data_IF_010527481284
#
_entry.id   IF_010527481284
#
_cell.length_a   1.000
_cell.length_b   1.000
_cell.length_c   1.000
_cell.angle_alpha   90.00
_cell.angle_beta   90.00
_cell.angle_gamma   90.00
#
_symmetry.space_group_name_H-M   'P 1'
#
loop_
_entity.id
_entity.type
_entity.pdbx_description
1 polymer ?
#
# COMPACT_ATOMS: atom_id res chain seq x y z
N UNK A 1 10.84 24.48 -25.50
CA UNK A 1 10.74 25.97 -24.91
C UNK A 1 11.72 25.82 -23.68
N UNK A 2 13.03 25.92 -23.64
CA UNK A 2 13.66 25.73 -22.39
C UNK A 2 13.66 26.94 -21.38
N UNK A 3 12.45 26.54 -19.93
CA UNK A 3 12.32 27.09 -19.22
C UNK A 3 13.66 27.47 -17.89
N UNK A 4 13.88 28.42 -17.57
CA UNK A 4 15.63 28.39 -16.91
C UNK A 4 15.30 28.93 -15.58
N UNK A 5 16.05 27.91 -14.62
CA UNK A 5 15.93 27.98 -13.37
C UNK A 5 17.19 29.30 -12.76
N UNK A 6 16.76 29.94 -12.43
CA UNK A 6 17.77 30.84 -11.24
C UNK A 6 16.46 31.89 -10.58
N UNK A 7 16.49 31.93 -9.44
CA UNK A 7 16.26 32.83 -8.01
C UNK A 7 15.41 32.36 -7.65
N UNK A 8 15.67 32.91 -6.22
CA UNK A 8 14.82 32.38 -4.58
C UNK A 8 16.00 31.98 -3.92
N UNK A 9 16.81 31.87 -3.09
CA UNK A 9 17.15 31.71 -2.03
C UNK A 9 16.97 33.01 -1.31
N UNK A 10 16.21 32.64 0.00
CA UNK A 10 15.56 33.60 1.24
C UNK A 10 14.99 32.71 2.08
N UNK A 11 15.84 32.93 3.43
CA UNK A 11 15.11 32.33 4.60
C UNK A 11 14.26 33.05 5.48
N UNK A 12 13.66 32.12 5.90
CA UNK A 12 12.71 32.22 7.33
C UNK A 12 12.38 31.51 7.67
N UNK A 13 12.92 30.30 8.69
CA UNK A 13 12.63 29.75 9.53
C UNK A 13 11.54 30.27 11.13
N UNK A 14 10.29 29.28 10.48
CA UNK A 14 9.38 30.01 11.98
C UNK A 14 8.72 28.37 12.67
N UNK A 15 9.18 28.00 13.67
CA UNK A 15 8.77 27.02 14.70
C UNK A 15 6.88 26.82 14.59
N UNK A 16 6.80 25.61 14.48
CA UNK A 16 5.45 25.00 14.82
C UNK A 16 5.61 24.71 16.38
N UNK A 17 4.53 25.20 17.25
CA UNK A 17 4.82 25.21 18.59
C UNK A 17 3.85 23.41 18.78
N UNK A 18 4.21 22.80 19.34
CA UNK A 18 4.26 21.23 19.69
C UNK A 18 3.73 21.80 21.16
N UNK A 19 2.44 21.87 21.45
CA UNK A 19 2.36 21.50 23.67
C UNK A 19 1.93 19.96 23.72
N UNK A 20 3.20 19.66 24.75
CA UNK A 20 3.15 18.94 25.66
C UNK A 20 2.30 17.69 25.71
N UNK A 21 2.18 16.50 25.23
CA UNK A 21 2.35 15.05 25.32
C UNK A 21 3.19 13.87 25.13
N UNK A 22 4.73 14.60 25.97
CA UNK A 22 5.86 13.56 25.33
C UNK A 22 6.92 13.61 26.76
N UNK A 23 6.39 13.50 27.87
CA UNK A 23 7.13 13.77 29.06
C UNK A 23 7.87 11.78 29.11
N UNK A 24 6.35 11.41 29.04
CA UNK A 24 6.41 9.94 29.50
C UNK A 24 7.20 8.59 28.16
N UNK A 25 7.14 9.39 27.38
CA UNK A 25 7.03 8.53 25.94
C UNK A 25 8.80 8.31 25.64
N UNK A 26 9.75 9.30 26.26
CA UNK A 26 10.92 8.88 26.05
C UNK A 26 12.04 8.38 26.73
N UNK A 27 11.45 7.45 28.53
CA UNK A 27 12.09 6.66 28.65
C UNK A 27 11.65 5.29 28.14
N UNK A 28 10.52 5.38 27.00
CA UNK A 28 10.17 3.68 27.22
C UNK A 28 11.04 3.65 25.67
N UNK A 29 11.15 4.84 24.82
CA UNK A 29 11.84 4.82 23.66
C UNK A 29 13.54 4.43 23.48
N UNK A 30 13.98 4.46 24.84
CA UNK A 30 15.44 4.38 25.27
C UNK A 30 15.63 2.93 25.75
N UNK A 31 14.29 2.40 25.98
CA UNK A 31 14.97 1.31 26.18
C UNK A 31 14.65 0.08 25.52
N UNK A 32 13.30 0.22 24.34
CA UNK A 32 13.49 -0.53 23.27
C UNK A 32 14.35 -0.16 21.90
N UNK A 33 15.53 1.20 21.82
CA UNK A 33 16.46 1.30 20.95
C UNK A 33 17.88 0.17 21.76
N UNK A 34 17.86 0.08 23.36
CA UNK A 34 18.48 -1.05 23.16
C UNK A 34 18.50 -2.33 23.37
N UNK A 35 17.62 -2.72 23.29
CA UNK A 35 16.86 -3.95 22.76
C UNK A 35 16.67 -4.69 21.33
N UNK A 36 17.27 -3.43 20.52
CA UNK A 36 17.27 -3.81 19.36
C UNK A 36 18.85 -3.88 18.73
N UNK A 37 19.55 -3.34 20.10
CA UNK A 37 21.18 -3.59 19.46
C UNK A 37 21.68 -5.03 19.74
N UNK A 38 20.57 -6.21 19.95
CA UNK A 38 21.24 -7.46 20.49
C UNK A 38 20.74 -8.48 19.66
N UNK A 39 20.51 -7.95 18.02
CA UNK A 39 20.55 -8.39 16.66
C UNK A 39 21.91 -8.66 16.33
N UNK A 40 22.62 -10.10 16.32
CA UNK A 40 23.56 -10.04 16.28
C UNK A 40 24.19 -9.43 14.94
N UNK A 41 25.46 -9.53 15.12
CA UNK A 41 26.63 -9.02 13.60
C UNK A 41 26.06 -10.01 12.67
N UNK A 42 25.05 -10.49 12.25
CA UNK A 42 24.70 -12.02 11.28
C UNK A 42 25.27 -11.09 10.05
N UNK A 43 26.55 -11.28 9.32
CA UNK A 43 26.25 -10.69 8.24
C UNK A 43 25.57 -11.09 7.19
N UNK A 44 24.55 -11.72 7.01
CA UNK A 44 23.03 -11.81 6.39
C UNK A 44 22.20 -10.67 6.34
N UNK A 45 22.07 -9.76 7.60
CA UNK A 45 21.37 -8.80 8.06
C UNK A 45 22.13 -7.52 7.26
N UNK A 46 23.20 -7.50 7.27
CA UNK A 46 24.14 -6.67 6.37
C UNK A 46 23.88 -6.25 5.30
N UNK A 47 23.74 -7.85 4.67
CA UNK A 47 23.78 -8.01 3.39
C UNK A 47 22.12 -8.00 2.55
N UNK A 48 21.49 -8.12 3.32
CA UNK A 48 19.75 -7.84 3.12
C UNK A 48 19.58 -6.20 3.33
N UNK A 49 20.36 -5.93 4.21
CA UNK A 49 20.08 -4.18 4.61
C UNK A 49 20.60 -3.61 3.47
N UNK A 50 22.13 -4.07 2.88
CA UNK A 50 22.51 -3.41 1.92
C UNK A 50 21.83 -3.58 0.45
N UNK A 51 21.35 -4.57 -0.12
CA UNK A 51 20.53 -4.94 -0.93
C UNK A 51 19.37 -4.24 -1.25
N UNK A 52 18.54 -3.84 0.31
CA UNK A 52 17.32 -3.38 -0.08
C UNK A 52 17.62 -1.85 0.09
N UNK A 53 19.02 -1.53 0.85
CA UNK A 53 19.05 -0.02 0.14
C UNK A 53 19.29 0.29 -1.23
N UNK A 54 20.05 -0.62 -2.20
CA UNK A 54 20.32 -0.36 -2.89
C UNK A 54 19.17 -0.38 -4.06
N UNK A 55 18.36 -1.53 -3.92
CA UNK A 55 17.07 -1.16 -4.77
C UNK A 55 16.01 0.03 -4.24
N UNK A 56 16.33 0.62 -3.07
CA UNK A 56 15.52 1.57 -2.44
C UNK A 56 16.15 2.75 -3.16
N UNK A 57 16.95 3.07 -3.48
CA UNK A 57 17.76 4.08 -4.65
C UNK A 57 17.54 4.27 -5.40
N UNK A 58 18.04 3.45 -6.43
CA UNK A 58 18.11 2.82 -7.61
C UNK A 58 16.12 2.63 -8.68
N UNK A 59 15.65 3.77 -8.00
CA UNK A 59 14.28 3.29 -8.46
C UNK A 59 13.92 3.81 -9.84
N UNK A 60 14.33 4.44 -10.51
CA UNK A 60 14.47 5.64 -11.89
C UNK A 60 15.14 5.25 -12.75
N UNK A 61 16.13 3.79 -12.28
CA UNK A 61 17.00 3.60 -13.43
C UNK A 61 17.05 1.83 -13.41
N UNK A 62 16.09 0.68 -12.78
CA UNK A 62 16.20 -0.56 -13.19
C UNK A 62 15.45 -0.93 -14.24
N UNK A 63 16.00 -0.64 -15.80
CA UNK A 63 15.37 -1.45 -17.19
C UNK A 63 16.39 -2.48 -17.71
N UNK A 64 17.56 -2.67 -16.57
CA UNK A 64 18.48 -4.02 -17.54
C UNK A 64 18.40 -4.56 -16.23
N UNK A 65 17.54 -5.54 -15.19
CA UNK A 65 17.74 -6.66 -14.61
C UNK A 65 17.78 -7.68 -15.41
N UNK A 66 18.41 -8.63 -16.02
CA UNK A 66 17.85 -9.73 -16.82
C UNK A 66 16.70 -10.35 -15.95
N UNK A 67 15.86 -9.66 -16.09
CA UNK A 67 14.39 -10.56 -14.79
C UNK A 67 13.55 -11.00 -16.36
N UNK A 68 13.19 -12.12 -16.22
CA UNK A 68 12.68 -13.13 -16.84
C UNK A 68 10.76 -12.40 -16.53
N UNK A 69 9.90 -12.88 -17.99
CA UNK A 69 8.39 -12.53 -17.12
C UNK A 69 7.95 -13.13 -16.13
N UNK A 70 8.68 -14.67 -15.64
CA UNK A 70 8.30 -15.62 -14.58
C UNK A 70 9.88 -16.24 -14.22
N UNK A 71 10.34 -16.00 -13.10
CA UNK A 71 11.85 -16.81 -12.86
C UNK A 71 11.62 -17.43 -11.32
N UNK A 72 12.50 -18.63 -10.71
CA UNK A 72 12.13 -19.35 -9.87
C UNK A 72 12.19 -20.82 -10.43
N UNK A 73 11.51 -21.50 -9.04
CA UNK A 73 11.61 -23.01 -9.90
C UNK A 73 10.18 -23.53 -10.38
N UNK A 74 9.94 -23.47 -11.62
CA UNK A 74 9.11 -24.39 -12.15
C UNK A 74 8.11 -25.80 -11.04
N UNK A 75 6.52 -25.83 -10.38
CA UNK A 75 6.62 -26.79 -10.06
C UNK A 75 5.15 -26.83 -10.66
N UNK A 76 4.71 -28.51 -10.62
CA UNK A 76 3.21 -28.95 -10.49
C UNK A 76 2.01 -28.57 -9.45
N UNK A 77 2.73 -28.90 -8.80
CA UNK A 77 1.71 -28.11 -7.40
C UNK A 77 2.90 -27.23 -6.50
N UNK A 78 1.87 -26.54 -5.85
CA UNK A 78 2.85 -25.24 -4.89
C UNK A 78 2.79 -26.39 -3.40
N UNK A 79 2.98 -26.13 -2.52
CA UNK A 79 2.85 -26.79 -1.22
C UNK A 79 1.41 -26.01 -0.47
N UNK A 80 1.63 -27.47 0.69
CA UNK A 80 0.34 -26.73 1.00
C UNK A 80 0.22 -27.24 2.73
N UNK A 81 0.37 -26.28 3.54
CA UNK A 81 0.52 -25.87 4.86
C UNK A 81 -1.16 -25.42 5.53
N UNK A 82 -1.28 -26.79 6.46
CA UNK A 82 -2.55 -26.20 7.47
C UNK A 82 -2.57 -25.05 8.17
N UNK A 83 -3.65 -23.88 8.59
CA UNK A 83 -3.59 -22.89 9.71
C UNK A 83 -2.35 -22.54 10.02
N UNK A 84 -1.87 -21.34 9.60
CA UNK A 84 -0.94 -20.35 10.46
C UNK A 84 -1.11 -19.40 10.86
N UNK A 85 -0.71 -18.05 11.66
CA UNK A 85 -0.85 -16.86 11.97
C UNK A 85 -1.29 -15.75 11.50
N UNK A 86 -0.08 -15.80 10.14
CA UNK A 86 -0.83 -15.14 8.81
C UNK A 86 -0.43 -15.55 7.51
N UNK A 87 -1.71 -15.17 6.89
CA UNK A 87 -1.22 -15.35 5.12
C UNK A 87 -1.62 -14.07 4.59
N UNK A 88 0.13 -13.81 4.01
CA UNK A 88 0.30 -12.48 3.25
C UNK A 88 -0.04 -13.42 1.60
N UNK A 89 -0.61 -12.53 1.02
CA UNK A 89 -0.66 -12.32 -0.24
C UNK A 89 -0.66 -11.27 -0.78
N UNK A 90 0.60 -11.50 -1.85
CA UNK A 90 0.45 -9.92 -2.87
C UNK A 90 -0.52 -10.66 -4.57
N UNK A 91 -0.91 -9.75 -5.01
CA UNK A 91 -1.15 -9.93 -6.45
C UNK A 91 -0.69 -8.52 -6.99
N UNK A 92 0.16 -9.12 -7.97
CA UNK A 92 1.50 -8.17 -8.82
C UNK A 92 0.73 -7.50 -9.99
N UNK A 93 0.17 -6.96 -10.25
CA UNK A 93 -0.31 -6.68 -11.86
C UNK A 93 0.95 -5.87 -12.11
N UNK A 94 1.60 -6.51 -12.82
CA UNK A 94 2.72 -5.90 -13.44
C UNK A 94 2.72 -6.03 -14.88
N UNK A 95 1.81 -6.66 -15.81
CA UNK A 95 1.85 -6.31 -17.28
C UNK A 95 1.50 -4.48 -17.41
N UNK A 96 2.60 -3.81 -17.43
CA UNK A 96 2.35 -2.41 -17.63
C UNK A 96 3.91 -2.21 -17.04
N UNK A 97 4.39 -0.86 -17.34
CA UNK A 97 5.63 -0.25 -17.17
C UNK A 97 6.69 -0.36 -15.40
N UNK A 98 5.80 -1.14 -14.97
CA UNK A 98 6.35 -1.90 -13.64
C UNK A 98 6.80 -3.08 -13.46
N UNK A 99 6.63 -3.73 -14.76
CA UNK A 99 7.07 -5.17 -14.75
C UNK A 99 8.45 -5.56 -14.20
N UNK A 100 9.22 -4.58 -14.04
CA UNK A 100 10.50 -5.01 -13.16
C UNK A 100 10.62 -4.59 -11.33
N UNK A 101 9.43 -4.81 -11.14
CA UNK A 101 9.19 -4.57 -9.64
C UNK A 101 8.88 -6.34 -9.22
N UNK A 102 8.48 -7.32 -9.97
CA UNK A 102 8.36 -8.44 -10.28
C UNK A 102 9.63 -8.95 -9.01
N UNK A 103 10.56 -9.11 -9.34
CA UNK A 103 11.89 -9.34 -8.71
C UNK A 103 12.27 -9.05 -7.35
N UNK A 104 11.83 -7.56 -7.17
CA UNK A 104 11.95 -6.15 -5.70
C UNK A 104 11.17 -7.33 -5.15
N UNK A 105 9.92 -7.28 -5.30
CA UNK A 105 8.86 -7.65 -4.72
C UNK A 105 9.06 -9.07 -3.71
N UNK A 106 9.42 -10.25 -4.77
CA UNK A 106 9.48 -11.63 -4.94
C UNK A 106 10.94 -11.40 -3.57
N UNK A 107 12.13 -10.91 -4.55
CA UNK A 107 13.29 -11.22 -3.58
C UNK A 107 12.97 -10.87 -2.12
N UNK A 108 12.52 -9.85 -1.63
CA UNK A 108 12.13 -9.10 -0.49
C UNK A 108 11.56 -9.98 0.65
N UNK A 109 10.80 -10.86 -0.34
CA UNK A 109 9.85 -11.76 0.66
C UNK A 109 10.89 -12.83 0.89
N UNK A 110 11.46 -13.12 -0.08
CA UNK A 110 12.39 -14.18 -0.08
C UNK A 110 13.51 -14.19 1.49
N UNK A 111 13.58 -12.99 1.47
CA UNK A 111 14.86 -13.20 2.73
C UNK A 111 13.97 -13.63 3.60
N UNK A 112 12.60 -13.43 4.19
CA UNK A 112 11.81 -14.06 5.30
C UNK A 112 11.71 -15.36 4.93
N UNK A 113 10.60 -15.59 4.11
CA UNK A 113 10.04 -16.55 3.37
C UNK A 113 8.83 -16.90 4.12
N UNK A 114 7.91 -18.21 3.82
CA UNK A 114 6.91 -18.36 4.09
C UNK A 114 7.58 -19.57 5.10
N UNK A 115 6.95 -19.79 6.25
CA UNK A 115 8.07 -20.78 7.19
C UNK A 115 6.27 -21.13 8.60
N UNK A 116 6.68 -21.28 10.21
CA UNK A 116 5.71 -22.05 10.50
C UNK A 116 4.59 -21.29 11.26
N UNK A 117 5.04 -19.86 10.68
CA UNK A 117 3.87 -18.92 11.49
C UNK A 117 3.23 -18.44 10.40
N UNK A 118 4.17 -18.00 9.02
CA UNK A 118 3.62 -17.08 8.03
C UNK A 118 3.36 -17.88 6.62
N UNK A 119 2.24 -18.06 6.10
CA UNK A 119 2.45 -18.05 4.47
C UNK A 119 2.47 -17.08 3.91
N UNK A 120 3.66 -16.45 3.16
CA UNK A 120 4.42 -15.71 1.91
C UNK A 120 3.56 -16.09 0.60
N UNK A 121 2.82 -15.54 0.01
CA UNK A 121 2.17 -16.05 -1.27
C UNK A 121 1.87 -15.17 -2.26
N UNK A 122 2.23 -15.16 -3.88
CA UNK A 122 2.05 -14.35 -4.43
C UNK A 122 1.38 -14.93 -5.81
N UNK A 123 0.54 -14.07 -6.48
CA UNK A 123 0.45 -14.25 -8.01
C UNK A 123 0.49 -13.15 -8.58
N UNK A 124 1.43 -13.38 -9.84
CA UNK A 124 2.00 -12.07 -10.39
C UNK A 124 1.30 -12.41 -11.79
N UNK A 125 1.74 -11.25 -12.66
CA UNK A 125 1.37 -10.92 -13.77
C UNK A 125 2.35 -10.12 -14.43
N UNK A 126 3.03 -10.26 -15.42
CA UNK A 126 4.64 -9.60 -15.62
C UNK A 126 4.54 -9.58 -17.35
N UNK A 127 5.35 -8.87 -17.65
CA UNK A 127 5.72 -8.43 -19.27
C UNK A 127 5.85 -9.69 -20.04
N UNK A 128 5.18 -9.71 -21.68
CA UNK A 128 5.17 -10.89 -22.56
C UNK A 128 4.12 -12.07 -22.25
N UNK A 129 3.94 -13.02 -23.41
CA UNK A 129 3.70 -14.03 -23.16
C UNK A 129 3.92 -14.66 -22.01
N UNK A 130 3.02 -15.73 -21.24
CA UNK A 130 3.55 -16.62 -20.53
C UNK A 130 4.25 -16.27 -19.14
N UNK A 131 3.95 -14.78 -18.43
CA UNK A 131 4.15 -13.86 -17.34
C UNK A 131 3.45 -14.50 -16.19
N UNK A 132 2.05 -14.83 -16.12
CA UNK A 132 1.50 -15.14 -15.14
C UNK A 132 2.00 -16.82 -14.23
N UNK A 133 2.05 -16.32 -13.00
CA UNK A 133 2.62 -17.72 -12.21
C UNK A 133 2.16 -17.12 -10.15
N UNK A 134 1.91 -18.29 -9.78
CA UNK A 134 1.86 -18.12 -8.11
C UNK A 134 3.07 -18.74 -7.92
N UNK A 135 3.32 -18.06 -6.42
CA UNK A 135 4.48 -18.40 -5.79
C UNK A 135 4.37 -18.98 -4.56
N UNK A 136 4.82 -20.00 -3.89
CA UNK A 136 4.50 -20.39 -2.84
C UNK A 136 6.34 -19.84 -2.30
N UNK A 137 5.83 -18.51 -2.08
CA UNK A 137 7.73 -17.73 -1.34
C UNK A 137 8.46 -18.57 -0.23
N UNK A 138 9.69 -18.99 -0.56
CA UNK A 138 10.71 -19.92 0.27
C UNK A 138 12.08 -19.07 0.61
N UNK A 139 12.48 -19.11 2.15
CA UNK A 139 12.94 -18.52 2.39
C UNK A 139 14.59 -18.89 1.36
N UNK A 140 15.28 -18.01 1.05
CA UNK A 140 16.60 -17.56 0.52
C UNK A 140 17.37 -16.78 1.05
N UNK A 141 18.69 -16.64 0.06
CA UNK A 141 19.53 -15.30 0.68
C UNK A 141 20.12 -14.94 -0.79
N UNK A 142 19.73 -15.32 -1.68
CA UNK A 142 20.20 -14.41 -3.27
C UNK A 142 18.88 -13.85 -3.55
N UNK A 143 19.70 -12.46 -4.07
CA UNK A 143 18.64 -11.43 -3.55
C UNK A 143 18.57 -10.80 -5.64
N UNK A 144 19.37 -11.09 -5.95
CA UNK A 144 19.70 -11.17 -7.96
C UNK A 144 18.47 -12.05 -8.32
N UNK A 145 18.08 -13.15 -8.45
CA UNK A 145 17.09 -14.02 -9.05
C UNK A 145 16.48 -14.64 -7.74
N UNK A 146 14.94 -14.83 -8.32
CA UNK A 146 13.68 -15.41 -7.80
C UNK A 146 14.47 -17.18 -7.19
N UNK A 147 14.24 -17.98 -6.15
CA UNK A 147 14.70 -19.20 -5.99
C UNK A 147 13.30 -19.83 -5.84
N UNK A 148 11.78 -19.09 -5.60
CA UNK A 148 10.81 -20.24 -4.75
C UNK A 148 10.29 -20.65 -6.04
N UNK A 149 9.30 -21.67 -5.42
CA UNK A 149 8.79 -22.44 -6.55
C UNK A 149 7.50 -21.89 -6.95
N UNK A 150 6.93 -21.96 -7.97
CA UNK A 150 6.09 -21.04 -8.63
C UNK A 150 4.93 -22.20 -9.51
N UNK A 151 3.97 -22.17 -9.73
CA UNK A 151 3.25 -22.43 -10.11
C UNK A 151 2.80 -21.61 -11.80
N UNK A 152 3.11 -22.10 -12.79
CA UNK A 152 2.95 -21.32 -13.87
C UNK A 152 1.14 -21.95 -13.86
N UNK A 153 0.77 -20.41 -14.37
CA UNK A 153 -0.94 -20.20 -15.20
C UNK A 153 -0.83 -19.93 -16.66
N UNK A 154 -2.09 -20.75 -16.91
CA UNK A 154 -2.25 -20.61 -18.09
C UNK A 154 -1.17 -20.91 -19.17
N UNK A 155 -1.61 -21.13 -20.35
CA UNK A 155 -0.66 -20.81 -21.86
C UNK A 155 -0.43 -19.87 -22.19
N UNK A 156 -0.89 -18.66 -22.01
CA UNK A 156 -0.66 -17.49 -22.18
C UNK A 156 -0.89 -16.42 -21.12
N UNK A 157 -1.01 -15.43 -21.30
CA UNK A 157 -1.40 -14.14 -20.01
C UNK A 157 -2.34 -14.50 -19.38
N UNK A 158 -2.85 -14.19 -18.23
CA UNK A 158 -3.92 -13.81 -17.56
C UNK A 158 -4.36 -12.21 -17.15
N UNK A 159 -5.27 -11.85 -17.83
CA UNK A 159 -5.67 -10.16 -17.44
C UNK A 159 -5.87 -10.17 -16.19
N UNK A 160 -4.76 -9.06 -15.64
CA UNK A 160 -4.63 -9.27 -14.18
C UNK A 160 -5.71 -7.60 -13.61
N UNK A 161 -6.14 -7.25 -14.58
CA UNK A 161 -7.07 -6.37 -14.57
C UNK A 161 -8.93 -7.25 -14.69
N UNK A 162 -8.83 -8.23 -14.92
CA UNK A 162 -10.12 -8.85 -14.86
C UNK A 162 -10.87 -9.14 -13.55
N UNK A 163 -12.40 -8.37 -13.07
CA UNK A 163 -12.26 -8.72 -11.86
C UNK A 163 -12.90 -10.40 -11.54
N UNK A 164 -13.29 -11.11 -12.20
CA UNK A 164 -12.78 -12.87 -12.47
C UNK A 164 -11.65 -13.35 -12.06
N UNK A 165 -10.66 -12.76 -12.85
CA UNK A 165 -8.87 -13.36 -12.39
C UNK A 165 -8.49 -12.86 -11.07
N UNK A 166 -8.42 -11.78 -10.86
CA UNK A 166 -8.56 -11.46 -9.58
C UNK A 166 -9.04 -12.10 -8.35
N UNK A 167 -10.67 -12.06 -8.42
CA UNK A 167 -11.13 -13.07 -7.49
C UNK A 167 -10.96 -14.37 -7.01
N UNK A 168 -10.63 -15.27 -8.44
CA UNK A 168 -10.03 -16.75 -8.38
C UNK A 168 -8.36 -16.57 -7.96
N UNK A 169 -8.11 -15.93 -8.12
CA UNK A 169 -6.55 -15.60 -7.51
C UNK A 169 -6.42 -15.52 -5.55
N UNK A 170 -7.54 -14.68 -4.87
CA UNK A 170 -7.84 -14.40 -4.00
C UNK A 170 -8.88 -15.25 -3.31
N UNK A 171 -9.36 -16.08 -4.24
CA UNK A 171 -9.98 -17.33 -3.70
C UNK A 171 -8.96 -18.35 -3.40
N UNK A 172 -7.94 -18.84 -4.30
CA UNK A 172 -7.04 -19.73 -4.34
C UNK A 172 -6.00 -19.36 -3.09
N UNK A 173 -5.53 -18.08 -2.88
CA UNK A 173 -4.41 -17.36 -1.53
C UNK A 173 -5.12 -17.81 -0.31
N UNK A 174 -6.45 -17.19 -0.13
CA UNK A 174 -7.03 -17.70 1.27
C UNK A 174 -7.76 -19.18 1.82
N UNK A 175 -8.02 -19.69 0.39
CA UNK A 175 -8.75 -21.25 0.83
C UNK A 175 -7.57 -22.14 0.61
N UNK A 176 -6.73 -21.68 -0.16
CA UNK A 176 -5.22 -22.99 -0.29
C UNK A 176 -4.44 -22.42 1.08
N UNK A 177 -4.54 -21.34 1.49
CA UNK A 177 -3.41 -20.84 3.16
C UNK A 177 -4.16 -20.32 3.88
N UNK A 178 -5.18 -20.86 4.50
CA UNK A 178 -5.86 -20.59 6.03
C UNK A 178 -5.01 -20.07 6.83
N UNK A 179 -5.36 -19.17 7.70
CA UNK A 179 -4.97 -18.59 8.42
C UNK A 179 -5.57 -17.55 9.43
N UNK A 180 -5.36 -17.25 10.43
CA UNK A 180 -5.97 -16.24 11.71
C UNK A 180 -6.06 -14.98 11.00
N UNK A 181 -4.91 -14.35 10.30
CA UNK A 181 -4.85 -13.39 10.07
C UNK A 181 -5.02 -13.43 8.81
N UNK A 182 -5.59 -12.42 7.58
CA UNK A 182 -5.56 -12.70 5.90
C UNK A 182 -5.31 -11.27 5.42
N UNK A 183 -4.20 -10.82 5.28
CA UNK A 183 -3.94 -9.66 4.66
C UNK A 183 -3.71 -9.82 3.06
N UNK A 184 -4.36 -8.75 1.92
CA UNK A 184 -4.43 -8.85 0.94
C UNK A 184 -3.35 -7.54 0.36
N UNK A 185 -2.35 -7.91 -0.26
CA UNK A 185 -1.73 -6.67 -1.10
C UNK A 185 -2.02 -6.68 -2.08
N UNK A 186 -2.29 -5.12 -3.00
CA UNK A 186 -2.74 -4.98 -4.88
C UNK A 186 -1.41 -4.18 -5.23
N UNK A 187 -0.15 -4.42 -5.69
CA UNK A 187 0.74 -3.93 -6.19
C UNK A 187 0.63 -3.68 -7.60
N UNK A 188 0.50 -2.38 -7.95
CA UNK A 188 0.49 -1.97 -8.91
C UNK A 188 0.09 -0.31 -9.35
N UNK A 189 -0.20 0.54 -10.46
CA UNK A 189 -0.91 1.68 -10.48
C UNK A 189 -2.09 1.78 -10.14
N UNK A 190 -2.17 3.12 -9.20
CA UNK A 190 -3.39 3.46 -8.53
C UNK A 190 -3.89 4.47 -9.24
N UNK A 191 -4.97 4.90 -9.03
CA UNK A 191 -6.03 5.67 -9.47
C UNK A 191 -6.94 6.42 -8.32
N UNK A 192 -7.15 5.66 -7.32
CA UNK A 192 -8.09 5.90 -6.27
C UNK A 192 -9.67 5.26 -6.57
N UNK A 193 -10.56 5.76 -6.47
CA UNK A 193 -11.63 4.80 -6.58
C UNK A 193 -12.18 4.65 -8.58
N UNK A 194 -11.13 5.16 -9.60
CA UNK A 194 -11.31 4.99 -10.60
C UNK A 194 -10.57 4.10 -11.18
N UNK A 195 -9.39 3.45 -10.85
CA UNK A 195 -8.61 2.71 -10.93
C UNK A 195 -7.22 1.87 -10.33
N UNK A 196 -7.49 0.83 -10.40
CA UNK A 196 -6.66 -0.20 -9.77
C UNK A 196 -6.39 -1.64 -10.61
N UNK A 197 -5.18 -2.38 -10.19
CA UNK A 197 -4.97 -3.37 -11.44
C UNK A 197 -4.60 -3.01 -12.56
N UNK A 198 -4.01 -2.48 -13.12
CA UNK A 198 -3.44 -2.16 -14.27
C UNK A 198 -2.65 -3.24 -15.63
N UNK A 199 -3.62 -3.51 -16.69
CA UNK A 199 -2.66 -4.35 -17.34
C UNK A 199 -2.83 -3.87 -18.62
N UNK A 200 -1.57 -4.06 -19.84
CA UNK A 200 -1.67 -3.22 -20.89
C UNK A 200 -1.91 -4.40 -21.81
N UNK A 201 -2.11 -5.59 -21.65
CA UNK A 201 -2.28 -6.41 -22.98
C UNK A 201 -3.18 -7.77 -22.00
N UNK A 202 -4.17 -7.70 -22.01
CA UNK A 202 -5.04 -6.65 -22.77
C UNK A 202 -5.54 -5.26 -21.84
N UNK A 203 -5.25 -4.10 -22.89
CA UNK A 203 -5.61 -2.64 -22.12
C UNK A 203 -7.29 -2.39 -20.64
N UNK A 204 -6.78 -3.03 -19.61
CA UNK A 204 -7.73 -3.38 -18.60
C UNK A 204 -7.54 -2.93 -17.19
N UNK A 205 -8.14 -2.82 -16.56
CA UNK A 205 -7.99 -2.30 -15.19
C UNK A 205 -9.85 -2.24 -14.42
N UNK A 206 -9.89 -2.35 -13.18
CA UNK A 206 -10.66 -2.58 -12.37
C UNK A 206 -11.09 -1.23 -11.49
N UNK A 207 -11.99 -0.83 -11.35
CA UNK A 207 -12.47 0.39 -10.59
C UNK A 207 -12.76 -0.61 -9.35
N UNK A 208 -13.18 0.87 -8.28
CA UNK A 208 -12.98 -0.06 -6.75
C UNK A 208 -13.89 -0.17 -6.46
N UNK A 209 -15.31 -0.30 -7.15
CA UNK A 209 -16.36 -0.94 -6.94
C UNK A 209 -16.55 -3.16 -7.35
N UNK A 210 -16.19 -2.37 -8.86
CA UNK A 210 -15.79 -4.05 -9.69
C UNK A 210 -14.73 -4.55 -8.75
N UNK A 211 -13.29 -4.18 -8.03
CA UNK A 211 -12.38 -5.01 -7.00
C UNK A 211 -12.96 -5.29 -5.90
N UNK A 212 -13.77 -4.36 -5.22
CA UNK A 212 -14.82 -5.09 -4.10
C UNK A 212 -15.55 -6.06 -4.71
N UNK A 213 -16.74 -6.10 -5.13
CA UNK A 213 -17.56 -6.95 -5.73
C UNK A 213 -16.89 -8.47 -6.08
N UNK A 214 -15.40 -8.57 -6.79
CA UNK A 214 -14.18 -9.12 -6.92
C UNK A 214 -13.78 -9.77 -5.59
N UNK A 215 -13.02 -8.92 -4.74
CA UNK A 215 -12.78 -9.39 -3.73
C UNK A 215 -14.26 -10.06 -2.74
N UNK A 216 -15.32 -9.55 -2.67
CA UNK A 216 -16.27 -10.43 -2.24
C UNK A 216 -16.63 -11.62 -2.68
N UNK A 217 -16.54 -11.73 -3.24
CA UNK A 217 -16.81 -13.41 -4.68
C UNK A 217 -15.53 -13.79 -4.30
N UNK A 218 -14.29 -13.75 -4.25
CA UNK A 218 -13.21 -14.74 -3.81
C UNK A 218 -13.15 -14.70 -2.20
N UNK A 219 -13.10 -14.17 -1.49
CA UNK A 219 -13.48 -14.32 0.15
C UNK A 219 -14.52 -14.85 0.53
N UNK A 220 -15.99 -14.84 -0.26
CA UNK A 220 -17.58 -15.11 0.21
C UNK A 220 -18.06 -14.65 0.96
N UNK A 221 -18.57 -15.27 2.66
CA UNK A 221 -18.99 -15.06 3.90
C UNK A 221 -17.15 -14.40 4.56
N UNK A 222 -16.54 -13.99 4.44
CA UNK A 222 -14.67 -14.01 4.90
C UNK A 222 -14.66 -12.34 4.70
N UNK A 223 -14.10 -11.83 6.25
CA UNK A 223 -13.59 -10.73 5.64
C UNK A 223 -11.94 -10.32 5.62
N UNK A 224 -11.23 -9.30 5.05
CA UNK A 224 -9.90 -8.98 5.66
C UNK A 224 -9.68 -8.63 6.54
N UNK A 225 -8.34 -8.71 7.53
CA UNK A 225 -8.07 -8.17 8.53
C UNK A 225 -7.13 -6.93 7.93
N UNK A 226 -6.59 -7.24 7.17
CA UNK A 226 -5.57 -6.21 6.04
C UNK A 226 -5.92 -5.95 4.89
N UNK A 227 -6.33 -4.80 4.37
CA UNK A 227 -6.09 -4.81 3.04
C UNK A 227 -5.10 -4.02 2.64
N UNK A 228 -3.92 -3.78 1.83
CA UNK A 228 -3.16 -2.86 1.28
C UNK A 228 -2.90 -2.92 0.24
N UNK A 229 -2.71 -1.62 -0.31
CA UNK A 229 -2.23 -1.16 -1.84
C UNK A 229 -0.85 -0.28 -2.04
N UNK A 230 -0.30 -1.29 -2.49
CA UNK A 230 1.42 -0.57 -3.08
C UNK A 230 1.15 -0.06 -4.67
N UNK A 231 -0.06 1.00 -4.13
CA UNK A 231 -0.29 1.91 -5.19
C UNK A 231 -0.49 3.08 -5.01
N UNK A 232 -0.20 4.10 -5.80
CA UNK A 232 -0.73 5.47 -6.02
C UNK A 232 -2.14 6.12 -5.73
N UNK A 233 -2.90 6.59 -4.66
CA UNK A 233 -3.89 7.41 -4.36
C UNK A 233 -5.20 6.46 -3.79
N UNK A 234 -4.05 5.48 -2.92
CA UNK A 234 -5.48 4.50 -2.65
C UNK A 234 -5.61 4.66 -1.39
N UNK A 235 -5.26 5.45 -0.45
CA UNK A 235 -6.05 6.18 1.25
C UNK A 235 -7.00 7.14 0.81
N UNK A 236 -7.63 6.99 0.14
CA UNK A 236 -9.11 7.83 -0.32
C UNK A 236 -10.50 7.52 0.43
N UNK A 237 -11.11 8.63 1.04
CA UNK A 237 -11.99 8.38 1.43
C UNK A 237 -12.89 7.54 0.59
N UNK A 238 -13.27 7.84 -0.60
CA UNK A 238 -13.94 6.72 -1.71
C UNK A 238 -13.71 5.21 -1.50
N UNK A 239 -12.64 4.47 -1.42
CA UNK A 239 -11.69 3.79 -1.49
C UNK A 239 -11.97 3.04 -0.15
N UNK A 240 -11.96 3.76 1.30
CA UNK A 240 -12.31 3.47 2.45
C UNK A 240 -14.41 2.89 2.90
N UNK A 241 -14.73 3.73 2.07
CA UNK A 241 -16.49 3.64 2.00
C UNK A 241 -16.30 2.43 1.32
N UNK A 242 -15.44 2.25 -0.45
CA UNK A 242 -15.80 0.98 -1.02
C UNK A 242 -15.63 -0.40 -0.36
N UNK A 243 -14.40 -0.58 0.39
CA UNK A 243 -14.10 -1.95 1.07
C UNK A 243 -14.37 -1.75 2.63
N UNK A 244 -15.17 -0.89 3.20
CA UNK A 244 -15.61 -1.21 4.74
C UNK A 244 -15.81 -2.46 4.94
N UNK A 245 -16.92 -2.96 4.29
CA UNK A 245 -17.70 -4.49 4.39
C UNK A 245 -16.55 -5.86 4.24
N UNK A 246 -15.54 -5.37 3.48
CA UNK A 246 -14.90 -6.75 3.00
C UNK A 246 -12.86 -6.45 3.92
N UNK A 247 -13.28 -5.54 4.14
CA UNK A 247 -11.65 -5.09 5.05
C UNK A 247 -12.14 -4.46 6.35
N UNK A 248 -11.01 -4.40 7.34
CA UNK A 248 -11.21 -4.11 8.22
C UNK A 248 -9.74 -2.99 8.59
N UNK A 249 -9.00 -2.68 7.94
CA UNK A 249 -8.08 -1.94 7.84
C UNK A 249 -7.54 -1.68 6.37
N UNK A 250 -7.70 -0.59 6.26
CA UNK A 250 -6.99 -0.05 4.86
C UNK A 250 -5.56 0.52 4.93
N UNK A 251 -4.46 0.35 4.14
CA UNK A 251 -3.05 0.84 4.32
C UNK A 251 -3.22 1.36 2.76
N UNK A 252 -2.59 2.66 2.76
CA UNK A 252 -1.72 2.79 1.37
C UNK A 252 -1.43 4.50 1.03
N UNK A 253 -1.39 5.04 0.16
CA UNK A 253 -0.61 6.41 0.05
C UNK A 253 -2.04 7.37 -0.95
N UNK A 254 -2.10 8.58 0.06
CA UNK A 254 -2.97 9.51 -0.58
C UNK A 254 -2.63 10.00 -1.45
N UNK A 255 -1.23 10.13 -1.91
CA UNK A 255 -0.32 11.12 -3.04
C UNK A 255 0.12 9.61 -4.22
N UNK A 256 1.18 9.86 -5.02
CA UNK A 256 2.08 8.70 -5.34
C UNK A 256 2.46 8.23 -3.88
N UNK A 257 2.88 6.87 -4.66
CA UNK A 257 4.06 5.80 -3.82
C UNK A 257 4.77 5.58 -4.72
N UNK A 258 6.29 4.72 -4.19
CA UNK A 258 6.87 3.91 -4.94
C UNK A 258 7.30 2.68 -3.86
N UNK A 259 8.09 1.48 -4.43
CA UNK A 259 7.92 -0.01 -4.12
C UNK A 259 8.45 0.64 -2.39
N UNK A 260 7.50 -0.56 -1.55
CA UNK A 260 7.64 -0.50 -0.28
C UNK A 260 9.30 -1.06 0.48
N UNK A 261 9.07 -2.14 -0.38
CA UNK A 261 10.78 -2.80 0.12
C UNK A 261 10.79 -3.44 1.16
N UNK A 262 11.98 -2.29 1.81
CA UNK A 262 12.56 -2.33 3.14
C UNK A 262 11.44 -2.38 4.15
N UNK A 263 10.56 -1.62 4.17
CA UNK A 263 9.50 -1.80 4.77
C UNK A 263 8.78 -2.88 5.23
N UNK A 264 8.74 -3.62 4.22
CA UNK A 264 8.11 -4.71 4.11
C UNK A 264 9.13 -6.10 4.77
N UNK A 265 10.12 -5.87 4.58
CA UNK A 265 11.48 -6.53 5.14
C UNK A 265 11.44 -6.50 6.39
N UNK A 266 11.68 -5.09 7.08
CA UNK A 266 11.37 -4.95 8.50
C UNK A 266 10.06 -5.78 9.72
N UNK A 267 8.54 -5.02 8.58
CA UNK A 267 7.71 -5.41 8.91
C UNK A 267 7.56 -6.90 9.24
N UNK A 268 7.44 -7.65 8.17
CA UNK A 268 7.81 -9.23 8.12
C UNK A 268 8.58 -10.12 9.11
N UNK A 269 9.86 -9.66 9.28
CA UNK A 269 11.10 -9.77 10.09
C UNK A 269 10.63 -9.66 11.77
N UNK A 270 10.33 -8.62 11.91
CA UNK A 270 9.15 -8.87 13.16
C UNK A 270 8.07 -9.24 13.65
N UNK A 271 7.30 -9.53 12.42
CA UNK A 271 6.44 -10.97 12.30
C UNK A 271 6.49 -11.90 12.52
N UNK A 272 7.67 -12.52 11.49
CA UNK A 272 8.55 -13.79 12.34
C UNK A 272 9.20 -14.15 13.79
N UNK A 273 9.33 -12.83 14.22
CA UNK A 273 9.69 -13.06 15.62
C UNK A 273 8.61 -12.95 16.42
N UNK A 274 7.53 -12.35 16.48
CA UNK A 274 6.11 -12.12 17.22
C UNK A 274 5.17 -12.68 16.20
N UNK A 275 4.98 -13.95 16.40
CA UNK A 275 3.29 -13.91 15.37
C UNK A 275 2.19 -14.05 15.84
N UNK A 276 2.36 -13.18 17.20
CA UNK A 276 0.63 -13.22 17.99
C UNK A 276 0.33 -11.57 17.58
N UNK A 277 1.39 -10.62 16.60
CA UNK A 277 0.97 -9.54 16.63
C UNK A 277 -0.58 -9.43 16.05
N UNK A 278 -1.38 -8.29 16.37
CA UNK A 278 -2.68 -8.23 15.78
C UNK A 278 -2.65 -7.40 14.66
N UNK A 279 -3.63 -7.13 13.81
CA UNK A 279 -3.50 -6.69 12.35
C UNK A 279 -3.28 -5.53 12.51
N UNK A 280 -3.97 -4.42 14.10
CA UNK A 280 -3.92 -2.77 14.00
C UNK A 280 -1.48 -2.80 14.42
N UNK A 281 -0.92 -3.91 15.19
CA UNK A 281 0.14 -3.46 14.96
C UNK A 281 0.76 -3.72 14.31
N UNK A 282 0.41 -4.99 13.07
CA UNK A 282 0.94 -5.34 11.94
C UNK A 282 1.23 -3.68 10.96
N UNK A 283 -0.23 -3.17 10.79
CA UNK A 283 -0.61 -2.27 9.44
C UNK A 283 0.39 -0.81 10.12
N UNK A 284 0.62 -0.67 11.67
CA UNK A 284 1.52 0.87 12.25
C UNK A 284 2.51 0.31 12.01
N UNK A 285 3.15 -0.75 12.03
CA UNK A 285 4.51 -1.30 12.06
C UNK A 285 4.76 -1.14 10.50
N UNK A 286 3.91 -1.51 9.49
CA UNK A 286 4.63 -1.10 8.10
C UNK A 286 4.45 0.32 7.44
N UNK A 287 3.23 0.98 8.30
CA UNK A 287 3.26 2.51 8.55
C UNK A 287 4.60 3.14 8.69
N UNK A 288 5.49 2.33 9.77
CA UNK A 288 6.66 3.38 10.15
C UNK A 288 7.82 2.52 9.81
N UNK A 289 7.59 1.72 9.58
CA UNK A 289 9.33 0.72 8.52
C UNK A 289 8.92 1.57 7.08
N UNK A 290 7.81 1.42 6.52
CA UNK A 290 8.05 2.32 5.34
C UNK A 290 8.20 3.51 5.12
N UNK A 291 7.85 4.64 5.99
CA UNK A 291 8.10 5.82 6.53
C UNK A 291 9.35 6.06 6.86
N UNK A 292 9.79 4.68 8.02
CA UNK A 292 11.50 4.98 8.41
C UNK A 292 12.47 4.40 7.35
N UNK A 293 11.93 4.22 5.94
CA UNK A 293 12.62 3.50 4.90
C UNK A 293 14.07 5.17 4.79
N UNK A 294 13.68 6.45 4.93
CA UNK A 294 14.36 7.18 4.60
C UNK A 294 14.43 7.77 2.85
N UNK A 295 13.46 8.26 2.34
CA UNK A 295 12.64 8.16 0.98
C UNK A 295 13.59 8.98 -0.09
N UNK A 296 15.22 9.05 0.60
CA UNK A 296 15.51 10.18 -0.32
C UNK A 296 15.21 11.45 -0.43
N UNK A 297 15.17 11.84 -1.71
CA UNK A 297 14.56 13.37 -2.00
C UNK A 297 13.35 13.11 -1.93
N UNK A 298 12.51 11.90 -2.64
CA UNK A 298 11.20 11.74 -2.75
C UNK A 298 10.03 12.02 -1.39
N UNK A 299 8.83 12.26 -1.48
CA UNK A 299 8.23 12.50 -0.43
C UNK A 299 7.46 11.29 -0.15
N UNK A 300 7.20 10.68 0.57
CA UNK A 300 6.08 9.68 0.47
C UNK A 300 4.89 9.51 1.74
N UNK A 301 3.76 9.15 1.13
CA UNK A 301 2.90 9.44 2.09
C UNK A 301 1.92 7.97 2.48
N UNK A 302 2.12 7.73 3.52
CA UNK A 302 1.47 6.33 3.61
C UNK A 302 0.66 6.06 5.20
N UNK A 303 -0.97 5.76 5.30
CA UNK A 303 -1.60 5.59 6.38
C UNK A 303 -2.14 4.46 6.79
N UNK A 304 -2.53 3.81 7.89
CA UNK A 304 -3.13 3.02 8.00
C UNK A 304 -4.86 3.52 8.54
N UNK A 305 -5.92 2.84 8.02
CA UNK A 305 -7.24 3.15 7.99
C UNK A 305 -7.94 2.27 9.02
N UNK A 306 -8.91 2.63 9.95
CA UNK A 306 -9.56 1.80 10.26
C UNK A 306 -10.99 1.72 9.98
N UNK A 307 -11.04 1.06 9.10
CA UNK A 307 -12.55 0.95 8.01
C UNK A 307 -13.37 0.55 8.71
N UNK A 308 -13.47 0.02 10.01
CA UNK A 308 -14.85 0.01 11.39
C UNK A 308 -15.38 1.07 11.49
N UNK A 309 -14.57 2.29 11.08
CA UNK A 309 -14.72 4.02 11.44
C UNK A 309 -15.33 4.58 10.31
N UNK A 310 -15.74 3.93 8.96
CA UNK A 310 -16.09 4.28 8.01
C UNK A 310 -17.36 4.83 7.95
N UNK A 311 -18.45 4.23 8.24
CA UNK A 311 -19.84 4.56 8.70
C UNK A 311 -20.09 5.86 9.50
N UNK A 312 -18.90 6.36 10.78
CA UNK A 312 -18.76 7.60 10.91
C UNK A 312 -18.58 8.67 10.34
N UNK A 313 -17.58 8.37 9.23
CA UNK A 313 -16.60 9.29 8.95
C UNK A 313 -18.02 9.81 7.82
N UNK A 314 -18.48 8.93 6.85
CA UNK A 314 -19.52 8.68 5.80
C UNK A 314 -20.76 10.04 6.14
N UNK A 315 -21.08 9.55 7.99
CA UNK A 315 -21.84 10.55 8.35
C UNK A 315 -21.65 11.87 8.48
N UNK A 316 -20.62 12.13 9.14
CA UNK A 316 -20.49 13.18 8.98
C UNK A 316 -19.43 14.12 8.02
N UNK A 317 -19.51 13.89 7.02
CA UNK A 317 -19.33 14.02 5.48
C UNK A 317 -20.39 14.34 4.88
N UNK A 318 -21.81 13.60 4.89
CA UNK A 318 -23.01 13.67 4.37
C UNK A 318 -23.03 15.00 5.17
N UNK A 319 -22.80 15.21 6.25
CA UNK A 319 -23.54 16.67 6.94
C UNK A 319 -22.98 17.76 6.80
N UNK A 320 -21.65 17.59 6.83
CA UNK A 320 -20.72 19.23 5.83
C UNK A 320 -21.59 18.92 4.75
N UNK A 321 -21.70 18.01 3.91
CA UNK A 321 -21.87 18.02 2.29
C UNK A 321 -23.54 18.82 2.17
N UNK A 322 -24.37 18.63 3.52
CA UNK A 322 -25.60 19.40 3.30
C UNK A 322 -25.31 20.65 3.98
N UNK A 323 -24.59 20.84 4.99
CA UNK A 323 -24.55 22.22 4.87
C UNK A 323 -23.85 23.02 3.96
N UNK A 324 -22.39 22.83 3.51
CA UNK A 324 -22.20 23.44 2.11
C UNK A 324 -23.06 23.44 1.35
N UNK A 325 -23.89 22.96 0.65
CA UNK A 325 -25.02 22.65 -0.35
C UNK A 325 -25.92 24.09 0.44
N UNK A 326 -26.49 24.28 1.52
CA UNK A 326 -27.12 25.43 2.03
C UNK A 326 -26.77 26.79 1.72
N UNK A 327 -25.21 26.46 2.30
CA UNK A 327 -24.55 28.37 2.08
C UNK A 327 -23.87 28.49 1.13
N UNK A 328 -23.93 27.44 0.17
CA UNK A 328 -23.76 27.40 -1.20
C UNK A 328 -24.04 29.26 -2.13
N UNK A 329 -25.35 29.68 -2.05
CA UNK A 329 -25.95 30.57 -2.18
C UNK A 329 -25.42 31.80 -1.87
N UNK A 330 -24.66 31.85 -0.51
CA UNK A 330 -23.93 33.40 0.00
C UNK A 330 -22.92 33.08 0.09
N UNK A 331 -22.23 31.89 0.64
CA UNK A 331 -20.68 31.79 0.76
C UNK A 331 -19.85 31.43 -0.25
N UNK A 332 -20.88 31.13 -1.69
CA UNK A 332 -19.56 30.67 -2.84
C UNK A 332 -18.60 30.61 -2.92
N UNK A 333 -17.90 31.97 -2.83
CA UNK A 333 -16.79 32.66 -3.20
C UNK A 333 -15.34 32.29 -2.06
N UNK A 334 -16.10 32.10 -0.67
CA UNK A 334 -15.48 31.41 0.53
C UNK A 334 -14.93 30.29 0.46
N UNK A 335 -15.97 28.99 -0.27
CA UNK A 335 -16.19 27.61 -0.37
C UNK A 335 -14.80 27.72 -0.97
N UNK A 336 -14.70 28.36 -2.91
CA UNK A 336 -14.52 27.48 -3.78
C UNK A 336 -13.08 27.87 -3.48
N UNK A 337 -12.53 29.54 -2.54
CA UNK A 337 -11.29 29.93 -1.70
C UNK A 337 -10.80 28.75 -0.67
N UNK A 338 -11.60 28.13 -0.01
CA UNK A 338 -10.97 27.17 0.81
C UNK A 338 -10.60 25.91 -0.18
N UNK A 339 -11.51 25.42 -0.97
CA UNK A 339 -10.90 24.24 -1.95
C UNK A 339 -10.10 24.57 -2.95
N UNK A 340 -9.39 25.86 -3.17
CA UNK A 340 -8.30 26.51 -4.39
C UNK A 340 -7.05 26.15 -3.36
N UNK A 341 -7.39 27.02 -1.87
CA UNK A 341 -6.24 26.70 -1.16
C UNK A 341 -5.80 25.56 -0.78
N UNK A 342 -6.61 24.34 -0.96
CA UNK A 342 -6.16 22.73 -0.21
C UNK A 342 -5.15 22.58 -1.58
N UNK A 343 -5.12 22.62 -2.43
CA UNK A 343 -4.50 22.44 -3.16
C UNK A 343 -4.75 20.75 -3.72
N UNK A 344 -5.15 20.20 -4.62
CA UNK A 344 -5.12 18.90 -5.05
C UNK A 344 -3.38 17.90 -5.16
N UNK A 345 -3.62 16.98 -4.90
CA UNK A 345 -2.55 15.89 -5.03
C UNK A 345 -2.11 15.98 -6.62
N UNK A 346 -0.71 16.23 -6.87
CA UNK A 346 0.03 16.58 -8.29
C UNK A 346 -0.46 15.54 -9.11
N UNK A 347 -0.86 13.78 -9.08
CA UNK A 347 -1.06 12.46 -9.80
C UNK A 347 -2.32 12.66 -10.09
N UNK A 348 -3.34 13.42 -9.83
CA UNK A 348 -4.50 13.70 -10.10
C UNK A 348 -5.04 14.09 -12.01
N UNK A 349 -5.16 12.90 -13.04
CA UNK A 349 -5.40 13.39 -13.70
C UNK A 349 -6.75 13.67 -14.51
N UNK A 350 -7.42 14.46 -13.73
CA UNK A 350 -8.52 15.18 -14.09
C UNK A 350 -9.12 15.39 -12.77
N UNK A 351 -8.96 14.09 -12.25
CA UNK A 351 -9.46 14.25 -10.53
C UNK A 351 -8.98 14.89 -9.47
N UNK A 352 -9.09 15.68 -8.45
CA UNK A 352 -9.04 16.51 -8.05
C UNK A 352 -8.90 16.23 -6.53
N UNK A 353 -7.88 15.22 -6.35
CA UNK A 353 -7.94 14.16 -5.24
C UNK A 353 -7.45 15.56 -4.05
N UNK A 354 -7.86 15.40 -2.82
CA UNK A 354 -7.41 16.45 -1.44
C UNK A 354 -7.27 15.91 -0.36
N UNK A 355 -6.00 16.16 0.53
CA UNK A 355 -6.52 16.01 1.64
C UNK A 355 -7.82 16.69 2.07
N UNK A 356 -8.60 16.06 2.97
CA UNK A 356 -9.87 15.97 3.99
C UNK A 356 -10.06 17.01 4.89
N UNK A 357 -8.78 16.58 5.66
CA UNK A 357 -8.36 17.57 6.92
C UNK A 357 -8.23 19.24 6.17
N UNK A 358 -7.49 19.21 5.62
CA UNK A 358 -6.55 20.55 5.11
C UNK A 358 -7.76 20.97 4.15
N UNK A 359 -9.06 20.59 3.56
CA UNK A 359 -10.51 21.22 3.10
C UNK A 359 -11.42 21.20 4.16
N UNK A 360 -11.07 20.56 5.07
CA UNK A 360 -12.33 21.21 6.49
C UNK A 360 -11.42 21.99 7.23
N UNK A 361 -10.61 22.02 7.56
CA UNK A 361 -9.56 23.47 8.07
C UNK A 361 -9.94 24.25 7.40
N UNK A 362 -9.31 25.10 6.03
CA UNK A 362 -9.98 25.85 5.29
C UNK A 362 -11.25 26.63 5.54
N UNK A 363 -12.11 25.24 5.54
CA UNK A 363 -13.39 25.67 5.35
C UNK A 363 -14.01 26.56 6.46
N UNK A 364 -13.05 26.03 7.66
CA UNK A 364 -13.23 26.58 9.14
C UNK A 364 -12.89 28.04 8.81
N UNK A 365 -11.83 28.04 8.16
CA UNK A 365 -11.22 29.99 8.17
C UNK A 365 -11.39 31.07 7.68
N UNK A 366 -12.43 29.89 6.69
CA UNK A 366 -12.82 31.42 5.25
C UNK A 366 -14.32 31.15 5.01
N UNK A 367 -15.07 30.02 5.64
CA UNK A 367 -16.48 30.40 5.22
C UNK A 367 -16.96 30.70 6.87
N UNK A 368 -18.32 31.53 6.34
CA UNK A 368 -18.58 32.45 7.90
C UNK A 368 -20.23 31.77 8.60
N UNK A 369 -20.60 31.14 7.50
CA UNK A 369 -21.54 30.28 7.89
C UNK A 369 -21.54 29.65 9.27
N UNK A 370 -22.89 29.53 10.33
CA UNK A 370 -22.51 28.33 11.12
C UNK A 370 -22.39 27.18 11.14
N UNK A 371 -23.74 26.99 10.38
CA UNK A 371 -23.97 25.62 10.04
C UNK A 371 -22.55 24.97 9.66
N UNK A 372 -21.64 25.47 8.60
CA UNK A 372 -20.57 24.84 7.82
C UNK A 372 -19.47 24.58 8.90
N UNK A 373 -19.34 25.53 9.51
CA UNK A 373 -17.96 25.80 10.96
C UNK A 373 -18.53 24.66 12.04
N UNK A 374 -19.87 24.68 12.57
CA UNK A 374 -19.94 23.01 13.26
C UNK A 374 -20.09 21.96 12.62
N UNK A 375 -20.30 22.08 11.49
CA UNK A 375 -20.30 20.46 10.63
C UNK A 375 -18.97 20.57 10.60
N UNK A 376 -17.54 21.34 9.95
CA UNK A 376 -16.63 20.95 10.01
C UNK A 376 -15.95 20.18 11.70
#
# INVERSE_FOLDING_TARGET
MKLNLKSYLGISLTAVLLTSCSAELNTNIINQADQASTLAKDSSVDEIANYLSKIARDDDQMKDVKAQPIEGKVTKALPKFNDKQLTYFTYEALDNNLYGDLNRVVNTLESIGSNNNINLVAQTDSWKENNTARYYISKDTNFELINSQYLKLGSDSEDSGDPNVFSTAVKWAFSTYPSKTKWLNMSTHGYGFAGIGYDDNPDNSMDIVSFSQALKKGLGNQKLDIVSFDACLMSTVEVASELKDVANILIGSEDSTFYWGYGYYKTFSKIAQNSNMKPSEISRSLVLDVNNKGAGNQTFTIAATDLTKTDILEASINDLSKSLRKALTKERDNIFRALDKSKPFAMGEGIPFRDINRVVALLKDNVKDTDVVSAC
#
